data_IF_891419972613
#
_entry.id   IF_891419972613
#
_cell.length_a   1.000
_cell.length_b   1.000
_cell.length_c   1.000
_cell.angle_alpha   90.00
_cell.angle_beta   90.00
_cell.angle_gamma   90.00
#
_symmetry.space_group_name_H-M   'P 1'
#
loop_
_entity.id
_entity.type
_entity.pdbx_description
1 polymer ?
#
# COMPACT_ATOMS: atom_id res chain seq x y z
N UNK A 1 -24.05 23.83 37.34
CA UNK A 1 -24.50 22.61 37.02
C UNK A 1 -24.63 22.73 35.36
N UNK A 2 -25.37 23.90 35.03
CA UNK A 2 -25.84 23.83 33.12
C UNK A 2 -24.45 23.84 32.77
N UNK A 3 -23.21 24.90 33.18
CA UNK A 3 -22.11 25.00 32.00
C UNK A 3 -21.79 23.66 32.75
N UNK A 4 -21.49 22.75 33.50
CA UNK A 4 -20.88 21.62 33.15
C UNK A 4 -20.79 20.81 32.02
N UNK A 5 -22.34 20.56 32.20
CA UNK A 5 -22.90 19.96 30.93
C UNK A 5 -22.55 20.10 29.86
N UNK A 6 -22.24 21.89 29.57
CA UNK A 6 -22.38 22.44 28.17
C UNK A 6 -21.02 22.08 27.67
N UNK A 7 -19.76 22.29 28.82
CA UNK A 7 -18.26 21.96 28.78
C UNK A 7 -18.24 20.62 28.05
N UNK A 8 -19.08 19.61 29.21
CA UNK A 8 -18.58 18.16 28.25
C UNK A 8 -19.10 17.74 26.91
N UNK A 9 -19.91 18.42 26.62
CA UNK A 9 -20.48 18.41 25.37
C UNK A 9 -20.35 19.19 24.19
N UNK A 10 -19.45 20.10 24.66
CA UNK A 10 -18.43 21.14 23.71
C UNK A 10 -17.08 20.09 23.65
N UNK A 11 -16.93 19.64 24.85
CA UNK A 11 -15.71 18.64 24.46
C UNK A 11 -15.90 17.14 23.76
N UNK A 12 -17.16 16.60 23.84
CA UNK A 12 -17.22 15.91 23.57
C UNK A 12 -17.23 15.85 21.24
N UNK A 13 -18.05 17.15 21.04
CA UNK A 13 -18.28 17.48 20.02
C UNK A 13 -16.87 18.09 19.09
N UNK A 14 -15.93 18.29 19.77
CA UNK A 14 -14.25 18.31 19.92
C UNK A 14 -13.62 17.58 19.22
N UNK A 15 -13.86 15.87 20.17
CA UNK A 15 -13.44 15.16 19.60
C UNK A 15 -13.97 14.29 18.61
N UNK A 16 -15.10 14.54 18.18
CA UNK A 16 -15.81 13.67 16.79
C UNK A 16 -15.03 14.57 15.59
N UNK A 17 -15.13 15.82 15.93
CA UNK A 17 -14.45 17.01 14.69
C UNK A 17 -13.39 16.89 14.60
N UNK A 18 -12.38 16.37 15.50
CA UNK A 18 -10.88 15.93 15.35
C UNK A 18 -10.37 14.43 14.36
N UNK A 19 -11.66 13.72 13.90
CA UNK A 19 -11.53 12.47 13.73
C UNK A 19 -10.74 12.79 11.56
N UNK A 20 -9.79 12.78 11.61
CA UNK A 20 -9.26 13.02 9.94
C UNK A 20 -9.79 11.47 9.35
N UNK A 21 -10.77 11.32 8.57
CA UNK A 21 -10.16 10.12 7.78
C UNK A 21 -9.74 10.64 6.71
N UNK A 22 -8.48 9.28 6.72
CA UNK A 22 -7.26 9.16 5.67
C UNK A 22 -8.32 8.84 4.33
N UNK A 23 -8.99 9.34 3.45
CA UNK A 23 -9.65 9.04 2.37
C UNK A 23 -8.44 8.99 0.88
N UNK A 24 -7.60 8.72 1.35
CA UNK A 24 -6.26 8.65 0.12
C UNK A 24 -5.44 7.87 0.64
N UNK A 25 -4.90 6.29 0.83
CA UNK A 25 -4.15 5.60 1.34
C UNK A 25 -4.81 4.18 0.05
N UNK A 26 -3.79 3.95 -0.88
CA UNK A 26 -3.31 3.16 -2.33
C UNK A 26 -4.82 2.00 -1.95
N UNK A 27 -5.45 2.06 -2.80
CA UNK A 27 -6.43 1.07 -3.08
C UNK A 27 -5.99 -0.87 -2.85
N UNK A 28 -6.53 -1.83 -2.33
CA UNK A 28 -6.46 -3.00 -2.30
C UNK A 28 -6.14 -3.40 -4.23
N UNK A 29 -4.78 -4.22 -4.02
CA UNK A 29 -4.75 -4.57 -5.28
C UNK A 29 -5.37 -5.71 -5.54
N UNK A 30 -6.51 -6.22 -5.87
CA UNK A 30 -7.03 -7.36 -5.92
C UNK A 30 -6.74 -8.12 -7.43
N UNK A 31 -6.26 -9.21 -7.01
CA UNK A 31 -6.77 -10.22 -8.89
C UNK A 31 -7.76 -10.11 -9.11
N UNK A 32 -7.41 -10.61 -10.57
CA UNK A 32 -8.34 -10.34 -11.56
C UNK A 32 -9.84 -11.59 -11.10
N UNK A 33 -9.97 -12.49 -10.46
CA UNK A 33 -10.84 -13.02 -10.47
C UNK A 33 -11.55 -12.83 -9.32
N UNK A 34 -10.69 -11.89 -7.80
CA UNK A 34 -11.34 -11.02 -7.15
C UNK A 34 -11.36 -12.09 -5.50
N UNK A 35 -10.63 -13.22 -5.67
CA UNK A 35 -10.76 -13.69 -4.82
C UNK A 35 -9.57 -14.16 -3.71
N UNK A 36 -8.37 -12.69 -4.46
CA UNK A 36 -7.27 -12.93 -3.53
C UNK A 36 -6.87 -11.59 -3.47
N UNK A 37 -6.17 -10.98 -2.80
CA UNK A 37 -5.25 -9.25 -3.30
C UNK A 37 -4.04 -9.79 -3.34
N UNK A 38 -3.08 -8.95 -3.78
CA UNK A 38 -1.74 -8.77 -3.67
C UNK A 38 -0.79 -8.04 -2.51
N UNK A 39 0.22 -8.37 -1.94
CA UNK A 39 1.03 -7.72 -0.63
C UNK A 39 2.24 -7.23 -1.38
N UNK A 40 2.82 -6.21 -0.88
CA UNK A 40 4.23 -6.23 -0.64
C UNK A 40 5.02 -6.16 0.81
N UNK A 41 5.15 -7.34 0.98
CA UNK A 41 5.59 -7.53 2.29
C UNK A 41 6.88 -8.59 2.50
N UNK A 42 8.46 -8.11 3.19
CA UNK A 42 9.54 -8.77 3.24
C UNK A 42 10.46 -8.23 1.86
N UNK A 43 10.34 -7.69 1.09
CA UNK A 43 11.20 -7.55 -0.07
C UNK A 43 10.44 -8.46 -1.13
N UNK A 44 9.50 -8.79 -0.90
CA UNK A 44 8.35 -9.67 -1.70
C UNK A 44 7.08 -9.06 -2.90
N UNK A 45 6.67 -9.67 -3.63
CA UNK A 45 5.37 -9.65 -4.21
C UNK A 45 4.22 -10.50 -4.02
N UNK A 46 3.52 -10.59 -2.68
CA UNK A 46 2.85 -11.88 -2.61
C UNK A 46 1.26 -11.80 -3.20
N UNK A 47 0.68 -13.10 -3.43
CA UNK A 47 -0.81 -12.94 -2.97
C UNK A 47 -1.22 -13.63 -1.84
N UNK A 48 -2.24 -13.30 -1.47
CA UNK A 48 -2.65 -13.54 -0.13
C UNK A 48 -4.45 -14.01 -0.40
N UNK A 49 -5.11 -15.32 -0.62
CA UNK A 49 -6.31 -15.51 -0.95
C UNK A 49 -6.90 -15.68 0.14
N UNK A 50 -8.09 -15.96 -0.27
CA UNK A 50 -9.56 -15.54 0.41
C UNK A 50 -10.53 -17.20 0.59
N UNK A 51 -10.71 -17.42 1.69
CA UNK A 51 -10.67 -16.89 2.96
C UNK A 51 -10.03 -17.64 3.59
N UNK A 52 -9.06 -18.18 3.08
CA UNK A 52 -8.23 -19.06 3.73
C UNK A 52 -6.72 -18.19 3.97
N UNK A 53 -6.15 -17.52 3.97
CA UNK A 53 -5.24 -16.03 3.83
C UNK A 53 -3.84 -17.06 2.86
N UNK A 54 -4.23 -17.97 2.74
CA UNK A 54 -2.75 -18.70 1.82
C UNK A 54 -2.09 -17.67 0.70
N UNK A 55 -0.37 -17.46 1.45
CA UNK A 55 0.56 -16.81 0.88
C UNK A 55 0.65 -17.72 -0.34
N UNK A 56 1.01 -16.81 -1.19
CA UNK A 56 2.06 -17.41 -2.64
C UNK A 56 2.40 -16.52 -2.90
N UNK A 57 4.21 -16.28 -3.09
CA UNK A 57 4.77 -15.21 -3.62
C UNK A 57 4.98 -16.03 -5.31
N UNK A 58 4.54 -13.82 -5.81
CA UNK A 58 4.32 -13.93 -7.30
C UNK A 58 5.48 -13.13 -7.66
N UNK A 59 6.39 -12.27 -6.98
CA UNK A 59 7.60 -12.01 -7.27
C UNK A 59 8.55 -11.94 -6.43
N UNK A 60 9.52 -12.20 -6.73
CA UNK A 60 10.45 -13.01 -5.76
C UNK A 60 11.38 -11.64 -5.14
N UNK A 61 12.12 -11.62 -4.12
CA UNK A 61 13.26 -10.92 -3.49
C UNK A 61 14.21 -10.80 -4.61
N UNK A 62 14.73 -12.03 -4.88
CA UNK A 62 15.65 -12.10 -6.04
C UNK A 62 15.22 -10.83 -7.35
N UNK A 63 14.06 -11.24 -7.91
CA UNK A 63 13.82 -10.52 -9.22
C UNK A 63 13.40 -9.29 -8.54
N UNK A 64 13.44 -8.55 -6.83
CA UNK A 64 13.59 -7.10 -6.78
C UNK A 64 14.45 -6.60 -6.38
N UNK A 65 16.02 -7.67 -6.89
CA UNK A 65 16.88 -7.53 -6.30
C UNK A 65 17.56 -7.09 -7.59
N UNK A 66 17.99 -5.69 -7.66
CA UNK A 66 19.09 -5.68 -9.08
C UNK A 66 20.76 -5.80 -8.45
N UNK A 67 21.17 -6.44 -9.80
CA UNK A 67 22.36 -7.14 -9.77
C UNK A 67 23.53 -6.43 -8.80
N UNK A 68 23.55 -4.84 -8.87
CA UNK A 68 24.20 -3.83 -8.35
C UNK A 68 24.23 -3.62 -6.80
N UNK A 69 23.29 -4.29 -5.97
CA UNK A 69 21.84 -3.80 -4.86
C UNK A 69 22.37 -5.02 -4.10
N UNK A 70 22.42 -5.11 -2.65
CA UNK A 70 22.28 -5.85 -1.61
C UNK A 70 21.01 -6.23 -1.35
N UNK A 71 20.16 -5.49 -0.96
CA UNK A 71 18.95 -4.93 -0.97
C UNK A 71 17.59 -4.91 -1.86
N UNK A 72 16.61 -5.78 -1.53
CA UNK A 72 15.72 -5.50 -3.17
C UNK A 72 15.10 -3.88 -2.57
N UNK A 73 14.49 -3.88 -3.71
CA UNK A 73 13.76 -2.32 -3.96
C UNK A 73 12.78 -1.97 -2.96
N UNK A 74 12.38 -0.85 -2.63
CA UNK A 74 11.90 0.05 -1.56
C UNK A 74 10.40 -0.02 -2.76
N UNK A 75 9.50 -0.97 -2.77
CA UNK A 75 8.83 -0.80 -3.78
C UNK A 75 7.40 0.55 -3.34
N UNK A 76 7.07 1.39 -4.06
CA UNK A 76 6.18 1.88 -3.91
C UNK A 76 4.41 2.22 -4.07
N UNK A 77 4.98 1.38 -5.37
CA UNK A 77 3.46 0.75 -5.78
C UNK A 77 3.83 -0.23 -6.89
N UNK A 78 3.25 -1.40 -7.87
CA UNK A 78 3.24 -1.94 -8.32
C UNK A 78 2.36 -2.32 -9.17
N UNK A 79 2.32 -2.30 -10.83
CA UNK A 79 1.31 -3.50 -11.77
C UNK A 79 1.73 -4.61 -12.39
N UNK A 80 0.70 -5.37 -12.39
CA UNK A 80 1.19 -7.01 -13.20
C UNK A 80 0.73 -6.74 -14.37
N UNK A 81 1.02 -7.01 -15.75
CA UNK A 81 0.75 -7.19 -17.03
C UNK A 81 -0.66 -8.22 -16.82
N UNK A 82 -1.41 -8.32 -18.14
CA UNK A 82 -2.42 -9.23 -18.40
C UNK A 82 -2.16 -10.56 -18.15
N UNK A 83 -1.41 -11.28 -18.21
CA UNK A 83 -1.22 -12.14 -18.09
C UNK A 83 0.01 -12.73 -16.58
N UNK A 84 0.15 -11.69 -16.00
CA UNK A 84 0.42 -11.47 -14.75
C UNK A 84 2.42 -12.47 -14.73
N UNK A 85 3.27 -12.24 -15.73
CA UNK A 85 3.97 -12.76 -15.93
C UNK A 85 5.22 -11.66 -15.66
N UNK A 86 4.54 -10.18 -15.43
CA UNK A 86 5.64 -8.97 -15.34
C UNK A 86 5.06 -8.02 -14.38
N UNK A 87 5.87 -7.66 -13.57
CA UNK A 87 5.17 -6.31 -12.48
C UNK A 87 6.34 -5.35 -12.94
N UNK A 88 5.76 -3.89 -13.58
CA UNK A 88 6.16 -3.02 -13.45
C UNK A 88 5.84 -2.20 -11.88
N UNK A 89 7.19 -2.14 -11.10
CA UNK A 89 8.03 -1.89 -10.05
C UNK A 89 8.26 0.05 -9.83
N UNK A 90 7.59 0.46 -9.24
CA UNK A 90 7.27 2.20 -8.92
C UNK A 90 8.10 1.78 -7.47
N UNK A 91 9.56 2.55 -7.34
CA UNK A 91 10.44 2.63 -7.19
C UNK A 91 11.74 3.95 -6.79
N UNK A 92 12.03 4.12 -5.27
CA UNK A 92 13.25 5.44 -5.50
C UNK A 92 12.55 6.40 -5.54
N UNK A 93 11.13 6.80 -5.04
CA UNK A 93 10.45 7.47 -4.70
C UNK A 93 10.88 8.60 -4.04
N UNK A 94 10.10 9.69 -4.92
CA UNK A 94 10.53 11.63 -4.07
C UNK A 94 8.93 12.33 -4.44
N UNK A 95 8.76 12.94 -3.31
CA UNK A 95 7.53 13.40 -3.44
C UNK A 95 7.82 14.98 -4.15
N UNK A 96 6.73 15.22 -4.88
CA UNK A 96 6.57 16.53 -5.58
C UNK A 96 5.03 16.96 -5.13
N UNK A 97 5.02 18.46 -4.69
CA UNK A 97 3.95 19.05 -4.18
C UNK A 97 3.07 17.43 -2.89
N UNK A 98 2.20 17.01 -3.18
CA UNK A 98 1.23 16.21 -2.30
C UNK A 98 1.31 14.83 -2.52
N UNK A 99 2.20 14.20 -3.57
CA UNK A 99 2.34 12.87 -3.98
C UNK A 99 3.91 12.62 -4.48
N UNK A 100 3.91 11.30 -4.04
CA UNK A 100 5.15 10.70 -4.31
C UNK A 100 5.42 10.32 -6.13
N UNK A 101 5.64 11.86 -6.89
CA UNK A 101 5.09 11.67 -8.42
C UNK A 101 6.60 11.48 -9.16
N UNK A 102 7.45 11.71 -8.80
CA UNK A 102 9.20 11.61 -9.75
C UNK A 102 9.66 10.10 -8.45
N UNK A 103 10.70 9.22 -9.54
CA UNK A 103 11.07 8.17 -9.22
C UNK A 103 11.46 6.95 -10.40
N UNK A 104 11.61 6.33 -9.95
CA UNK A 104 12.12 5.44 -11.16
C UNK A 104 11.19 3.66 -11.12
N UNK A 105 11.25 3.66 -12.39
CA UNK A 105 10.46 1.98 -12.88
C UNK A 105 11.55 1.12 -12.99
N UNK A 106 11.26 -0.08 -12.92
CA UNK A 106 11.77 -1.16 -12.73
C UNK A 106 10.81 -2.40 -13.19
N UNK A 107 11.07 -3.32 -14.31
CA UNK A 107 10.48 -4.56 -14.98
C UNK A 107 10.74 -5.61 -14.17
N UNK A 108 10.42 -6.60 -13.32
CA UNK A 108 10.65 -7.62 -11.98
C UNK A 108 9.73 -8.93 -13.66
#
# INVERSE_FOLDING_TARGET
>A
MKFTRLFIAIAALSIIAASSAKAQRGGVNWTKDGNAYYQNTGGEIVTITLPKNERKTVVSRELLTPSNAQNPLNVRSFQLNADGTKALIYTNTKRVWRQDSRGDYWVA
#
